data_IF_153427992167
#
_entry.id   IF_153427992167
#
_cell.length_a   1.000
_cell.length_b   1.000
_cell.length_c   1.000
_cell.angle_alpha   90.00
_cell.angle_beta   90.00
_cell.angle_gamma   90.00
#
_symmetry.space_group_name_H-M   'P 1'
#
loop_
_entity.id
_entity.type
_entity.pdbx_description
1 polymer ?
#
# COMPACT_ATOMS: atom_id res chain seq x y z
N UNK A 1 0.65 -9.90 9.99
CA UNK A 1 0.98 -9.82 8.63
C UNK A 1 1.31 -10.93 7.69
N UNK A 2 1.50 -11.58 8.17
CA UNK A 2 1.76 -13.36 7.29
C UNK A 2 1.10 -14.16 8.40
N UNK A 3 1.19 -14.52 10.09
CA UNK A 3 0.84 -15.14 10.63
C UNK A 3 -0.70 -14.85 10.79
N UNK A 4 -1.55 -14.07 11.08
CA UNK A 4 -2.43 -13.72 10.68
C UNK A 4 -3.43 -14.20 9.87
N UNK A 5 -2.67 -13.97 8.43
CA UNK A 5 -3.38 -14.75 7.04
C UNK A 5 -3.89 -16.44 7.05
N UNK A 6 -2.59 -16.99 8.14
CA UNK A 6 -2.72 -18.54 8.01
C UNK A 6 -4.00 -18.74 8.90
N UNK A 7 -4.09 -17.80 10.17
CA UNK A 7 -4.57 -18.14 11.25
C UNK A 7 -5.75 -17.93 10.57
N UNK A 8 -6.87 -16.73 9.97
CA UNK A 8 -8.08 -16.50 9.13
C UNK A 8 -8.09 -17.93 8.28
N UNK A 9 -7.66 -18.27 7.89
CA UNK A 9 -7.65 -19.61 7.02
C UNK A 9 -7.88 -20.83 7.71
N UNK A 10 -6.62 -21.09 9.25
CA UNK A 10 -7.07 -21.86 10.01
C UNK A 10 -8.25 -21.78 10.44
N UNK A 11 -9.07 -20.67 10.95
CA UNK A 11 -9.82 -20.41 11.75
C UNK A 11 -11.45 -20.44 10.74
N UNK A 12 -11.12 -20.41 9.61
CA UNK A 12 -12.38 -20.41 8.41
C UNK A 12 -13.10 -19.46 8.51
N UNK A 13 -12.59 -18.32 8.85
CA UNK A 13 -13.05 -16.76 8.73
C UNK A 13 -13.43 -16.60 7.51
N UNK A 14 -14.70 -16.16 6.65
CA UNK A 14 -15.61 -16.21 5.59
C UNK A 14 -15.16 -14.54 5.41
N UNK A 15 -14.67 -14.31 3.67
CA UNK A 15 -14.91 -13.40 2.79
C UNK A 15 -15.73 -12.11 3.12
N UNK A 16 -17.02 -12.31 3.72
CA UNK A 16 -18.41 -11.53 4.02
C UNK A 16 -17.66 -11.15 5.58
N UNK A 17 -17.01 -11.97 6.71
CA UNK A 17 -17.09 -11.44 7.79
C UNK A 17 -15.47 -11.04 7.81
N UNK A 18 -13.96 -10.89 6.62
CA UNK A 18 -13.43 -10.23 6.91
C UNK A 18 -13.64 -9.11 6.58
N UNK A 19 -14.70 -8.35 4.70
CA UNK A 19 -15.16 -7.69 4.51
C UNK A 19 -15.77 -6.82 5.67
N UNK A 20 -16.78 -7.30 6.70
CA UNK A 20 -17.40 -6.64 7.71
C UNK A 20 -16.17 -5.91 9.07
N UNK A 21 -15.16 -6.69 9.07
CA UNK A 21 -13.89 -6.83 9.85
C UNK A 21 -13.93 -5.37 9.66
N UNK A 22 -13.29 -4.89 8.41
CA UNK A 22 -12.39 -3.90 7.83
C UNK A 22 -13.16 -2.67 7.67
N UNK A 23 -14.65 -3.37 7.40
CA UNK A 23 -15.33 -2.11 6.78
C UNK A 23 -15.65 -0.72 7.71
N UNK A 24 -14.84 -0.79 9.02
CA UNK A 24 -15.12 0.30 9.99
C UNK A 24 -13.62 0.46 10.29
N UNK A 25 -12.44 0.63 9.25
CA UNK A 25 -11.13 0.92 9.26
C UNK A 25 -11.69 2.28 8.94
N UNK A 26 -11.08 3.45 9.68
CA UNK A 26 -10.71 4.79 9.21
C UNK A 26 -9.73 4.87 7.96
N UNK A 27 -10.25 5.97 7.23
CA UNK A 27 -9.42 6.56 6.50
C UNK A 27 -8.64 7.93 6.92
N UNK A 28 -7.38 7.72 6.66
CA UNK A 28 -6.18 9.00 6.85
C UNK A 28 -6.47 10.21 6.61
N UNK A 29 -6.93 11.20 7.29
CA UNK A 29 -6.98 12.30 7.17
C UNK A 29 -6.21 13.29 5.70
N UNK A 30 -6.49 13.83 4.83
CA UNK A 30 -5.92 14.59 3.83
C UNK A 30 -5.49 13.55 2.38
N UNK A 31 -6.01 12.33 2.41
CA UNK A 31 -5.60 11.46 1.63
C UNK A 31 -6.71 11.81 0.14
N UNK A 32 -7.80 11.96 0.34
CA UNK A 32 -8.56 12.73 -1.51
C UNK A 32 -7.96 13.92 -1.65
N UNK A 33 -7.75 14.93 -1.14
CA UNK A 33 -6.80 16.05 -1.37
C UNK A 33 -5.70 15.58 -2.15
N UNK A 34 -4.67 14.37 -0.98
CA UNK A 34 -3.02 13.90 -1.45
C UNK A 34 -3.89 13.48 -3.36
N UNK A 35 -4.75 12.67 -2.58
CA UNK A 35 -4.49 11.72 -4.36
C UNK A 35 -5.14 12.32 -5.58
N UNK A 36 -5.98 13.50 -5.59
CA UNK A 36 -6.51 13.83 -6.27
C UNK A 36 -5.22 15.49 -6.19
N UNK A 37 -5.04 16.03 -5.87
CA UNK A 37 -4.48 17.12 -6.11
C UNK A 37 -2.96 16.23 -6.87
N UNK A 38 -1.96 15.18 -6.49
CA UNK A 38 -1.04 14.68 -6.66
C UNK A 38 -1.59 14.46 -8.61
N UNK A 39 -2.85 13.81 -8.94
CA UNK A 39 -3.35 13.89 -10.16
C UNK A 39 -3.23 15.04 -11.01
N UNK A 40 -3.77 16.08 -10.54
CA UNK A 40 -3.98 17.43 -10.88
C UNK A 40 -2.17 17.98 -11.28
N UNK A 41 -1.47 17.57 -10.75
CA UNK A 41 -0.04 17.74 -11.41
C UNK A 41 0.67 16.82 -12.00
N UNK A 42 0.07 15.99 -12.46
CA UNK A 42 0.47 15.08 -13.69
C UNK A 42 0.76 13.76 -12.97
N UNK A 43 0.55 13.77 -11.74
CA UNK A 43 1.87 12.13 -10.40
C UNK A 43 0.01 10.96 -11.41
N UNK A 44 1.40 9.70 -11.74
CA UNK A 44 0.86 8.76 -11.82
C UNK A 44 1.01 8.05 -10.00
N UNK A 45 -0.44 7.29 -9.94
CA UNK A 45 -0.20 6.82 -8.26
C UNK A 45 -0.34 5.28 -8.85
N UNK A 46 0.57 4.59 -7.80
CA UNK A 46 0.59 3.48 -7.32
C UNK A 46 0.12 2.93 -6.11
N UNK A 47 -0.93 2.36 -5.42
CA UNK A 47 -0.72 1.64 -4.20
C UNK A 47 -0.05 0.36 -4.34
N UNK A 48 0.78 0.16 -3.17
CA UNK A 48 1.92 -1.38 -2.78
C UNK A 48 1.47 -1.47 -1.28
N UNK A 49 0.87 -2.45 -1.14
CA UNK A 49 0.41 -2.84 0.23
C UNK A 49 0.20 -4.07 0.59
N UNK A 50 0.99 -4.48 1.32
CA UNK A 50 0.79 -5.82 1.93
C UNK A 50 -0.40 -5.88 2.91
N UNK A 51 -1.34 -5.97 2.77
CA UNK A 51 -2.71 -5.59 3.01
C UNK A 51 -3.58 -6.69 1.59
N UNK A 52 -4.74 -7.40 2.18
CA UNK A 52 -5.46 -8.16 1.57
C UNK A 52 -6.14 -6.77 0.16
N UNK A 53 -6.04 -7.22 -0.53
CA UNK A 53 -6.97 -7.01 -2.14
C UNK A 53 -8.74 -6.60 -1.79
N UNK A 54 -9.07 -7.11 -0.81
CA UNK A 54 -10.45 -6.88 -0.49
C UNK A 54 -10.45 -5.48 0.16
N UNK A 55 -9.50 -5.51 1.01
CA UNK A 55 -8.88 -4.15 2.26
C UNK A 55 -9.10 -2.70 1.52
N UNK A 56 -8.09 -3.33 0.02
CA UNK A 56 -8.15 -2.06 -0.51
C UNK A 56 -9.28 -1.51 -1.36
N UNK A 57 -10.11 -2.96 -1.66
CA UNK A 57 -11.32 -2.21 -2.23
C UNK A 57 -12.33 -2.07 -1.80
N UNK A 58 -12.60 -1.83 -0.43
CA UNK A 58 -13.12 -1.23 0.63
C UNK A 58 -12.93 -0.13 0.60
N UNK A 59 -11.51 0.57 1.09
CA UNK A 59 -10.79 1.77 0.92
C UNK A 59 -11.28 2.68 -0.79
N UNK A 60 -11.43 1.92 -1.88
CA UNK A 60 -11.74 2.28 -3.27
C UNK A 60 -12.89 2.44 -3.38
N UNK A 61 -14.10 1.83 -2.44
CA UNK A 61 -15.32 1.99 -2.68
C UNK A 61 -16.15 3.21 -1.33
N UNK A 62 -15.05 3.59 -0.69
CA UNK A 62 -15.13 4.30 -0.08
C UNK A 62 -14.96 5.89 -0.69
N UNK A 63 -13.89 6.06 -0.87
CA UNK A 63 -13.23 6.80 -1.59
C UNK A 63 -13.47 7.24 -3.01
N UNK A 64 -14.02 6.60 -3.68
CA UNK A 64 -14.43 6.75 -5.16
C UNK A 64 -12.60 6.50 -6.18
N UNK A 65 -12.12 6.85 -5.34
CA UNK A 65 -9.99 6.46 -5.56
C UNK A 65 -10.05 5.16 -6.65
N UNK A 66 -9.39 5.29 -7.92
CA UNK A 66 -8.91 4.04 -8.47
C UNK A 66 -7.47 4.51 -8.44
N UNK A 67 -5.79 4.02 -8.02
CA UNK A 67 -4.96 4.02 -8.67
C UNK A 67 -4.59 3.97 -10.37
N UNK A 68 -3.25 3.85 -10.51
CA UNK A 68 -3.04 3.50 -12.04
C UNK A 68 -2.21 2.23 -11.55
N UNK A 69 -1.83 1.78 -10.83
CA UNK A 69 -1.80 0.30 -10.16
C UNK A 69 -1.85 0.04 -9.45
N UNK A 70 -1.91 -0.91 -8.85
CA UNK A 70 -2.04 -1.83 -7.42
C UNK A 70 -0.86 -3.24 -7.50
N UNK A 71 -0.75 -3.31 -6.20
CA UNK A 71 0.16 -4.63 -5.48
C UNK A 71 -0.45 -4.90 -4.22
N UNK A 72 -1.09 -5.84 -3.59
CA UNK A 72 -1.49 -6.23 -2.95
C UNK A 72 -1.53 -7.72 -3.02
N UNK A 73 -1.67 -8.27 -1.69
CA UNK A 73 -2.00 -9.44 -1.22
C UNK A 73 -3.37 -10.39 -2.13
N UNK A 74 -3.47 -10.64 -2.99
CA UNK A 74 -4.55 -11.51 -3.60
C UNK A 74 -5.17 -12.82 -3.03
N UNK A 75 -6.42 -12.70 -2.84
CA UNK A 75 -7.27 -13.34 -2.14
C UNK A 75 -8.34 -14.25 -3.29
N UNK A 76 -7.66 -15.45 -3.16
CA UNK A 76 -8.60 -16.56 -3.65
C UNK A 76 -9.96 -16.92 -2.60
N UNK A 77 -10.86 -16.63 -3.11
CA UNK A 77 -11.96 -17.50 -2.00
C UNK A 77 -12.55 -18.60 -2.90
N UNK A 78 -12.95 -20.23 -2.20
CA UNK A 78 -14.21 -20.97 -3.00
C UNK A 78 -15.43 -20.79 -3.17
N UNK A 79 -16.50 -21.59 -3.16
CA UNK A 79 -17.28 -21.39 -3.43
C UNK A 79 -18.04 -20.78 -2.25
N UNK A 80 -17.68 -21.47 -0.97
CA UNK A 80 -18.15 -21.54 0.70
C UNK A 80 -17.86 -19.75 0.89
N UNK A 81 -17.02 -19.23 0.13
CA UNK A 81 -16.16 -17.64 0.64
C UNK A 81 -15.08 -17.82 1.28
N UNK A 82 -14.78 -19.15 1.50
CA UNK A 82 -13.38 -19.33 2.63
C UNK A 82 -12.04 -18.86 1.74
N UNK A 83 -10.68 -19.24 2.32
CA UNK A 83 -9.88 -18.76 2.06
C UNK A 83 -8.91 -19.78 1.29
N UNK A 84 -8.94 -20.34 -0.29
CA UNK A 84 -8.69 -21.17 -1.02
C UNK A 84 -6.82 -20.98 -1.20
N UNK A 85 -6.45 -19.48 -1.68
CA UNK A 85 -4.98 -18.99 -2.03
C UNK A 85 -5.06 -18.08 -1.52
N UNK A 86 -3.78 -17.62 -1.05
CA UNK A 86 -3.46 -16.43 -0.87
C UNK A 86 -1.82 -15.87 -1.73
N UNK A 87 -1.93 -14.89 -2.48
CA UNK A 87 -0.60 -14.66 -3.03
C UNK A 87 -0.39 -12.93 -3.32
N UNK A 88 1.19 -12.61 -2.99
CA UNK A 88 1.62 -11.49 -3.41
C UNK A 88 2.41 -11.45 -4.40
N UNK A 89 2.10 -11.14 -6.12
CA UNK A 89 2.95 -11.08 -7.08
C UNK A 89 4.27 -10.96 -7.11
N UNK A 90 4.60 -9.68 -6.15
CA UNK A 90 6.09 -9.33 -6.00
C UNK A 90 7.23 -10.18 -4.64
N UNK A 91 7.88 -11.27 -5.48
CA UNK A 91 8.56 -12.02 -4.09
C UNK A 91 9.99 -12.09 -4.50
N UNK A 92 10.76 -11.77 -3.58
CA UNK A 92 12.56 -11.28 -3.55
C UNK A 92 12.66 -12.95 -3.91
N UNK A 93 14.51 -13.22 -4.03
CA UNK A 93 14.75 -14.28 -4.52
C UNK A 93 14.63 -15.18 -3.02
N UNK A 94 14.10 -14.82 -1.99
CA UNK A 94 13.94 -15.79 -0.87
C UNK A 94 12.16 -15.95 -0.76
N UNK A 95 11.62 -15.31 -1.88
CA UNK A 95 10.42 -15.64 -1.82
C UNK A 95 9.55 -14.77 -0.69
N UNK A 96 9.74 -13.40 -0.32
CA UNK A 96 8.94 -12.97 0.46
C UNK A 96 8.53 -11.61 0.22
N UNK A 97 7.68 -11.42 -0.03
CA UNK A 97 6.90 -10.20 -0.35
C UNK A 97 7.54 -8.71 -0.60
N UNK A 98 7.90 -8.09 -1.72
CA UNK A 98 8.72 -7.00 -1.74
C UNK A 98 8.00 -5.51 -2.72
N UNK A 99 7.89 -5.08 -1.43
CA UNK A 99 7.35 -3.35 -1.98
C UNK A 99 7.96 -3.02 -2.83
N UNK A 100 9.28 -3.02 -2.95
CA UNK A 100 10.02 -2.30 -3.83
C UNK A 100 10.64 -2.99 -5.33
N UNK A 101 10.10 -4.22 -5.30
CA UNK A 101 10.10 -5.04 -6.88
C UNK A 101 8.69 -4.39 -7.30
N UNK A 102 7.78 -4.17 -6.70
CA UNK A 102 6.54 -4.07 -7.10
C UNK A 102 6.35 -2.20 -7.76
N UNK A 103 6.97 -1.41 -6.80
CA UNK A 103 7.06 -0.15 -7.25
C UNK A 103 8.26 -0.13 -8.70
N UNK A 104 9.56 -1.10 -8.79
CA UNK A 104 9.98 -0.84 -9.88
C UNK A 104 9.38 -1.33 -11.21
N UNK A 105 8.23 -2.47 -10.82
CA UNK A 105 7.40 -3.17 -11.59
C UNK A 105 6.42 -1.72 -12.53
N UNK A 106 6.15 -1.04 -11.60
CA UNK A 106 5.17 -0.04 -12.47
C UNK A 106 5.66 1.02 -12.71
N UNK A 107 7.30 1.36 -12.38
CA UNK A 107 8.14 2.82 -12.58
C UNK A 107 8.79 2.55 -14.07
N UNK A 108 8.73 0.79 -14.47
CA UNK A 108 9.19 0.76 -15.58
C UNK A 108 8.33 0.74 -16.94
N UNK A 109 6.71 0.48 -16.25
CA UNK A 109 5.70 0.19 -16.90
C UNK A 109 5.58 2.02 -17.62
N UNK A 110 5.74 3.27 -16.89
CA UNK A 110 5.24 4.09 -17.43
C UNK A 110 6.68 4.96 -17.61
N UNK A 111 7.89 4.40 -17.66
CA UNK A 111 9.46 5.25 -18.11
C UNK A 111 9.49 6.11 -17.13
N UNK A 112 9.44 6.31 -15.98
CA UNK A 112 10.20 7.33 -15.06
C UNK A 112 10.92 6.43 -14.15
N UNK A 113 11.97 7.58 -14.13
CA UNK A 113 13.80 7.11 -13.12
C UNK A 113 13.53 6.94 -11.80
N UNK A 114 14.25 6.56 -11.21
CA UNK A 114 14.04 6.27 -9.65
C UNK A 114 13.57 7.83 -8.68
N UNK A 115 14.67 8.55 -9.44
CA UNK A 115 14.29 10.23 -8.79
C UNK A 115 13.66 10.44 -8.75
N UNK A 116 12.95 10.47 -9.81
CA UNK A 116 11.21 10.83 -10.04
C UNK A 116 9.97 10.25 -9.26
N UNK A 117 10.94 9.29 -8.50
CA UNK A 117 9.16 8.50 -7.66
C UNK A 117 9.58 9.03 -6.40
N UNK A 118 8.20 9.14 -6.25
CA UNK A 118 8.07 9.50 -4.63
C UNK A 118 7.32 8.63 -4.17
N UNK A 119 8.10 8.20 -2.71
CA UNK A 119 7.56 7.11 -1.93
C UNK A 119 7.07 7.30 -0.24
N UNK A 120 5.86 7.06 -0.06
CA UNK A 120 5.37 7.25 1.13
C UNK A 120 5.01 6.17 1.89
N UNK A 121 5.61 6.03 3.15
CA UNK A 121 5.37 4.87 4.11
C UNK A 121 5.22 5.19 5.59
N UNK A 122 4.47 4.08 6.40
CA UNK A 122 4.66 4.16 7.68
C UNK A 122 5.19 3.15 8.60
N UNK A 123 5.78 2.08 8.19
CA UNK A 123 5.59 1.15 8.55
C UNK A 123 7.39 0.56 8.24
N UNK A 124 8.04 -0.29 8.68
CA UNK A 124 9.19 -1.00 8.49
C UNK A 124 9.31 -1.96 7.16
N UNK A 125 8.57 -2.12 6.70
CA UNK A 125 8.00 -3.11 5.54
C UNK A 125 8.09 -2.07 3.82
N UNK A 126 8.19 -0.29 4.61
CA UNK A 126 8.49 0.58 3.63
C UNK A 126 9.95 1.19 3.68
N UNK A 127 10.48 0.84 4.52
CA UNK A 127 11.59 0.76 4.42
C UNK A 127 12.62 0.74 3.16
N UNK A 128 12.89 -0.29 2.48
CA UNK A 128 13.60 -0.77 1.55
C UNK A 128 12.62 0.19 0.13
N UNK A 129 11.45 0.33 0.13
CA UNK A 129 10.70 1.39 -0.59
C UNK A 129 11.13 2.88 -0.53
N UNK A 130 11.16 3.35 0.63
CA UNK A 130 12.02 4.59 1.16
C UNK A 130 13.14 4.51 0.82
N UNK A 131 13.77 4.06 0.88
CA UNK A 131 15.44 4.04 0.49
C UNK A 131 15.71 4.02 -0.89
N UNK A 132 14.94 3.46 -1.81
CA UNK A 132 15.03 3.37 -3.62
C UNK A 132 14.11 4.56 -3.87
N UNK A 133 13.27 5.43 -3.31
CA UNK A 133 12.70 6.05 -4.03
C UNK A 133 13.56 7.59 -4.12
N UNK A 134 13.51 8.50 -5.18
CA UNK A 134 14.11 10.14 -5.11
C UNK A 134 13.48 11.10 -4.10
N UNK A 135 12.43 11.08 -3.70
CA UNK A 135 11.94 11.23 -2.06
C UNK A 135 11.69 10.47 -1.72
N UNK A 136 11.47 10.33 -0.43
CA UNK A 136 11.37 9.51 0.91
C UNK A 136 10.15 10.35 1.81
N UNK A 137 8.91 9.80 1.98
CA UNK A 137 8.18 10.76 2.98
C UNK A 137 7.88 9.83 4.00
N UNK A 138 7.89 9.54 5.24
CA UNK A 138 7.38 8.96 6.02
C UNK A 138 6.22 9.55 6.59
N UNK A 139 5.16 8.90 6.64
CA UNK A 139 4.38 9.21 7.31
C UNK A 139 3.81 8.61 8.90
N UNK A 140 3.16 9.55 9.75
CA UNK A 140 3.12 9.28 11.33
C UNK A 140 4.15 7.43 11.21
N UNK A 141 4.63 8.04 11.48
CA UNK A 141 6.22 6.52 11.06
C UNK A 141 5.86 6.10 12.59
N UNK A 142 5.68 4.64 13.11
CA UNK A 142 5.44 3.82 13.88
C UNK A 142 6.58 2.68 14.02
N UNK A 143 7.88 2.72 12.92
CA UNK A 143 8.85 1.99 13.21
C UNK A 143 9.79 3.18 13.59
N UNK A 144 10.66 3.51 13.88
CA UNK A 144 12.04 4.45 14.49
C UNK A 144 12.90 4.24 12.87
N UNK A 145 12.97 3.29 12.21
CA UNK A 145 14.30 2.78 10.94
C UNK A 145 13.80 3.66 9.73
N UNK A 146 12.00 4.06 9.92
CA UNK A 146 11.81 5.30 8.82
C UNK A 146 12.38 6.79 8.92
N UNK A 147 12.49 7.32 9.98
CA UNK A 147 13.46 8.61 10.37
C UNK A 147 14.59 7.91 9.65
N UNK A 148 15.53 7.31 10.19
CA UNK A 148 16.78 7.03 9.24
C UNK A 148 17.06 7.52 7.55
N UNK A 149 15.41 7.13 7.00
CA UNK A 149 15.36 6.29 5.47
C UNK A 149 14.95 8.19 4.67
N UNK A 150 14.20 8.55 5.70
CA UNK A 150 13.14 9.62 4.80
C UNK A 150 13.64 10.82 4.90
N UNK A 151 13.44 11.66 3.84
CA UNK A 151 13.86 13.14 3.43
C UNK A 151 12.63 13.87 4.10
N UNK A 152 11.23 13.47 4.65
CA UNK A 152 10.34 14.36 5.14
C UNK A 152 9.38 13.73 5.95
N UNK A 153 9.09 13.90 6.92
CA UNK A 153 8.19 13.42 7.52
C UNK A 153 7.01 14.17 7.91
N UNK A 154 5.63 13.57 7.99
CA UNK A 154 4.18 14.16 8.08
C UNK A 154 3.50 13.43 9.03
N UNK A 155 3.22 14.08 9.56
CA UNK A 155 2.13 13.41 10.91
C UNK A 155 0.98 12.52 11.05
N UNK A 156 -0.02 13.79 10.54
CA UNK A 156 -1.34 13.52 10.78
C UNK A 156 -1.93 13.73 9.45
N UNK A 157 -1.85 14.89 8.76
CA UNK A 157 -3.14 15.03 7.32
C UNK A 157 -2.07 14.60 6.44
N UNK A 158 -2.67 13.48 5.45
CA UNK A 158 -1.84 13.22 3.97
C UNK A 158 -1.75 14.44 2.71
N UNK A 159 -2.42 15.55 3.13
CA UNK A 159 -2.71 16.74 1.94
C UNK A 159 -1.39 17.31 2.42
N UNK A 160 -0.37 17.38 3.16
CA UNK A 160 0.55 17.89 4.06
C UNK A 160 1.69 17.69 2.66
N UNK A 161 1.57 16.18 2.13
CA UNK A 161 2.49 15.93 1.31
C UNK A 161 2.59 16.50 -0.14
N UNK A 162 1.55 17.29 -0.44
CA UNK A 162 1.04 18.09 -1.53
C UNK A 162 2.35 19.63 -1.80
N UNK A 163 2.69 19.63 -1.15
CA UNK A 163 3.93 21.13 -0.98
C UNK A 163 5.35 20.18 -0.91
N UNK A 164 5.44 19.36 -1.24
CA UNK A 164 6.67 18.63 -1.60
C UNK A 164 6.62 17.63 -3.64
N UNK A 165 5.75 17.84 -3.79
CA UNK A 165 4.78 17.35 -5.40
C UNK A 165 4.90 18.65 -6.30
#
# INVERSE_FOLDING_TARGET
RALELLEWRRRSISKAKLRQLFRCLPIKPGVRTLLEGAKERGYKIAIVSQAPDFVLSIFYEKTGFRPDFEASYQFQFDDEGLIKEVRFPYRDKKGFPSKVLAAKAFQRSIGAESEEIVAVGDHYNDVELLKWAGLAIAVGPHDPSLLEVADKVVTEDLSEILQYL
#
